data_IF_331175224796
#
_entry.id   IF_331175224796
#
_cell.length_a   1.000
_cell.length_b   1.000
_cell.length_c   1.000
_cell.angle_alpha   90.00
_cell.angle_beta   90.00
_cell.angle_gamma   90.00
#
_symmetry.space_group_name_H-M   'P 1'
#
loop_
_entity.id
_entity.type
_entity.pdbx_description
1 polymer ?
#
# COMPACT_ATOMS: atom_id res chain seq x y z
N UNK A 1 17.26 -19.58 -37.60
CA UNK A 1 16.58 -18.45 -37.41
C UNK A 1 15.64 -18.34 -37.32
N UNK A 2 14.45 -18.62 -36.53
CA UNK A 2 12.95 -18.80 -37.01
C UNK A 2 12.45 -17.45 -37.04
N UNK A 3 12.20 -16.88 -38.08
CA UNK A 3 11.54 -15.77 -38.32
C UNK A 3 9.88 -15.82 -38.25
N UNK A 4 9.66 -15.88 -37.27
CA UNK A 4 8.40 -15.61 -36.17
C UNK A 4 8.59 -13.72 -36.19
N UNK A 5 7.71 -13.19 -37.57
CA UNK A 5 7.44 -11.57 -37.32
C UNK A 5 6.56 -11.61 -36.16
N UNK A 6 7.26 -10.80 -34.93
CA UNK A 6 6.90 -10.61 -34.30
C UNK A 6 5.07 -9.54 -34.22
N UNK A 7 3.93 -9.87 -33.81
CA UNK A 7 3.02 -9.11 -34.25
C UNK A 7 2.91 -8.13 -33.98
N UNK A 8 2.45 -6.69 -34.46
CA UNK A 8 2.76 -5.41 -34.52
C UNK A 8 2.46 -5.07 -32.74
N UNK A 9 1.44 -5.74 -32.05
CA UNK A 9 1.14 -5.97 -30.94
C UNK A 9 2.04 -6.24 -29.75
N UNK A 10 2.78 -7.48 -30.39
CA UNK A 10 3.74 -8.29 -29.49
C UNK A 10 4.86 -6.96 -29.02
N UNK A 11 5.86 -6.57 -30.66
CA UNK A 11 6.35 -5.48 -30.81
C UNK A 11 6.27 -4.01 -29.79
N UNK A 12 4.79 -3.44 -29.90
CA UNK A 12 4.92 -2.84 -28.64
C UNK A 12 5.29 -2.87 -27.68
N UNK A 13 4.34 -4.30 -27.10
CA UNK A 13 4.24 -4.92 -25.46
C UNK A 13 5.95 -5.50 -25.07
N UNK A 14 6.47 -5.26 -25.87
CA UNK A 14 8.07 -5.45 -25.53
C UNK A 14 8.82 -4.03 -25.39
N UNK A 15 8.42 -2.98 -26.24
CA UNK A 15 8.69 -1.99 -26.04
C UNK A 15 8.05 -0.97 -24.61
N UNK A 16 6.99 -1.43 -24.59
CA UNK A 16 6.19 -0.98 -22.99
C UNK A 16 6.91 -1.62 -22.01
N UNK A 17 7.26 -2.97 -22.00
CA UNK A 17 8.23 -3.61 -20.97
C UNK A 17 9.61 -3.67 -20.65
N UNK A 18 10.15 -2.65 -21.90
CA UNK A 18 11.74 -2.23 -21.92
C UNK A 18 11.40 -0.59 -21.29
N UNK A 19 10.24 0.18 -21.49
CA UNK A 19 10.23 1.06 -20.64
C UNK A 19 10.06 1.10 -19.08
N UNK A 20 9.36 0.43 -18.65
CA UNK A 20 8.99 -0.36 -17.50
C UNK A 20 10.29 -0.99 -16.84
N UNK A 21 11.11 -1.38 -17.72
CA UNK A 21 12.42 -2.27 -16.87
C UNK A 21 13.05 -1.05 -16.97
N UNK A 22 13.67 -0.20 -18.04
CA UNK A 22 14.50 0.46 -18.13
C UNK A 22 14.11 2.31 -16.70
N UNK A 23 12.98 2.49 -16.92
CA UNK A 23 12.42 3.23 -15.51
C UNK A 23 11.88 2.63 -14.17
N UNK A 24 12.71 1.51 -13.61
CA UNK A 24 12.38 0.69 -12.13
C UNK A 24 12.27 1.97 -11.30
N UNK A 25 12.95 2.96 -11.15
CA UNK A 25 12.40 4.09 -9.99
C UNK A 25 11.47 4.35 -10.21
N UNK A 26 10.49 4.69 -11.35
CA UNK A 26 9.26 5.45 -11.38
C UNK A 26 8.14 4.24 -10.92
N UNK A 27 8.25 2.99 -11.13
CA UNK A 27 7.70 2.32 -10.73
C UNK A 27 7.42 1.53 -9.21
N UNK A 28 8.86 1.70 -8.90
CA UNK A 28 9.24 1.78 -7.30
C UNK A 28 8.43 2.60 -6.60
N UNK A 29 8.83 4.58 -7.30
CA UNK A 29 7.91 5.30 -6.43
C UNK A 29 6.59 5.51 -6.33
N UNK A 30 5.97 4.85 -7.28
CA UNK A 30 4.43 4.67 -7.83
C UNK A 30 3.70 3.38 -6.25
N UNK A 31 4.82 2.41 -6.32
CA UNK A 31 4.62 1.44 -5.61
C UNK A 31 4.83 1.64 -4.11
N UNK A 32 5.39 2.71 -3.56
CA UNK A 32 6.05 3.67 -2.42
C UNK A 32 4.95 4.09 -2.08
N UNK A 33 4.67 5.15 -3.41
CA UNK A 33 3.53 6.12 -2.55
C UNK A 33 2.67 5.86 -2.63
N UNK A 34 2.53 3.98 -3.31
CA UNK A 34 1.12 3.64 -3.16
C UNK A 34 1.24 3.05 -1.58
N UNK A 35 2.45 2.64 -0.91
CA UNK A 35 2.54 2.14 0.22
C UNK A 35 2.63 2.62 1.43
N UNK A 36 2.83 3.57 1.15
CA UNK A 36 3.62 5.51 2.22
C UNK A 36 2.32 5.87 2.24
N UNK A 37 1.33 6.04 1.29
CA UNK A 37 0.05 6.77 2.01
C UNK A 37 -0.86 5.77 2.09
N UNK A 38 -0.58 4.45 2.24
CA UNK A 38 -1.63 3.58 2.71
C UNK A 38 -1.32 3.40 4.39
N UNK A 39 -2.09 3.76 4.93
CA UNK A 39 -2.44 2.97 6.38
C UNK A 39 -2.26 3.25 7.63
N UNK A 40 -2.35 4.57 7.91
CA UNK A 40 -2.86 5.28 9.33
C UNK A 40 -4.28 5.31 8.97
N UNK A 41 -4.99 5.25 7.86
CA UNK A 41 -6.56 5.69 7.31
C UNK A 41 -6.89 4.93 7.09
N UNK A 42 -5.94 3.37 6.64
CA UNK A 42 -6.80 2.41 6.48
C UNK A 42 -6.84 1.11 7.25
N UNK A 43 -6.46 1.68 8.38
CA UNK A 43 -6.17 0.94 10.38
C UNK A 43 -7.11 1.90 10.86
N UNK A 44 -7.74 3.05 10.81
CA UNK A 44 -8.50 3.57 11.16
C UNK A 44 -10.01 3.88 10.43
N UNK A 45 -9.46 3.49 8.70
CA UNK A 45 -10.82 3.51 7.71
C UNK A 45 -11.38 1.88 7.55
N UNK A 46 -10.28 1.15 7.42
CA UNK A 46 -10.72 -0.48 7.18
C UNK A 46 -10.97 -1.42 8.41
N UNK A 47 -10.72 -1.09 9.20
CA UNK A 47 -10.85 -1.46 10.68
C UNK A 47 -12.11 -0.93 11.40
N UNK A 48 -12.45 0.74 10.59
CA UNK A 48 -13.78 0.99 10.77
C UNK A 48 -13.51 1.60 12.37
N UNK A 49 -14.21 2.96 12.12
CA UNK A 49 -14.33 4.03 13.95
C UNK A 49 -14.69 2.79 14.61
N UNK A 50 -15.21 1.90 15.13
CA UNK A 50 -15.60 1.13 15.57
C UNK A 50 -15.08 0.78 16.50
N UNK A 51 -13.45 0.13 15.65
CA UNK A 51 -12.44 -0.84 16.75
C UNK A 51 -11.42 0.64 17.41
N UNK A 52 -11.20 1.40 16.17
CA UNK A 52 -10.53 2.80 16.97
C UNK A 52 -11.08 3.19 18.24
N UNK A 53 -12.53 3.23 18.63
CA UNK A 53 -12.95 3.65 19.68
C UNK A 53 -12.95 3.16 20.62
N UNK A 54 -13.26 1.28 20.50
CA UNK A 54 -12.94 0.15 21.73
C UNK A 54 -11.56 0.60 21.72
N UNK A 55 -10.71 0.63 21.18
CA UNK A 55 -9.15 0.34 21.57
C UNK A 55 -9.01 1.88 22.92
N UNK A 56 -9.71 3.13 21.95
CA UNK A 56 -9.27 4.35 23.26
C UNK A 56 -10.14 4.20 24.35
N UNK A 57 -11.32 3.70 24.57
CA UNK A 57 -11.95 3.37 25.48
C UNK A 57 -11.35 2.52 26.93
N UNK A 58 -10.51 1.24 25.85
CA UNK A 58 -9.80 0.57 27.22
C UNK A 58 -8.59 1.03 27.30
N UNK A 59 -7.72 2.10 26.38
CA UNK A 59 -6.84 2.58 27.42
C UNK A 59 -7.29 3.80 28.14
N UNK A 60 -8.57 4.65 27.71
CA UNK A 60 -8.54 5.50 29.07
C UNK A 60 -8.91 4.82 30.54
N UNK A 61 -10.01 3.76 30.12
CA UNK A 61 -10.25 3.18 31.20
C UNK A 61 -9.51 2.38 32.03
N UNK A 62 -8.20 1.60 31.40
CA UNK A 62 -7.38 1.18 31.81
C UNK A 62 -6.37 2.40 32.95
N UNK A 63 -6.30 3.54 32.14
CA UNK A 63 -5.59 4.40 33.10
C UNK A 63 -6.07 5.05 33.88
N UNK A 64 -7.37 5.18 33.92
CA UNK A 64 -8.00 5.75 34.48
C UNK A 64 -8.07 4.59 36.45
N UNK A 65 -7.97 3.55 35.99
CA UNK A 65 -8.14 2.35 37.16
C UNK A 65 -6.68 2.27 37.59
N UNK A 66 -5.65 2.57 36.41
CA UNK A 66 -4.08 2.44 36.86
C UNK A 66 -4.16 3.95 37.84
N UNK A 67 -4.43 5.25 37.96
CA UNK A 67 -4.86 5.83 38.65
C UNK A 67 -5.31 5.96 40.03
N UNK A 68 -6.32 4.76 40.01
CA UNK A 68 -6.71 4.93 40.97
C UNK A 68 -6.51 4.16 42.47
N UNK A 69 -5.83 2.95 41.71
CA UNK A 69 -5.03 1.62 42.43
C UNK A 69 -3.53 2.29 42.55
N UNK A 70 -2.72 3.18 41.87
CA UNK A 70 -1.37 3.32 41.93
C UNK A 70 -1.19 4.72 41.97
#
# INVERSE_FOLDING_TARGET
>A
MNNHDETPEEKRERIRQSELKNNPTGSLQDSLNRGSNGNLNDLTGGMGWKGTGVLIVVLIGGFVLYKLIF
#
